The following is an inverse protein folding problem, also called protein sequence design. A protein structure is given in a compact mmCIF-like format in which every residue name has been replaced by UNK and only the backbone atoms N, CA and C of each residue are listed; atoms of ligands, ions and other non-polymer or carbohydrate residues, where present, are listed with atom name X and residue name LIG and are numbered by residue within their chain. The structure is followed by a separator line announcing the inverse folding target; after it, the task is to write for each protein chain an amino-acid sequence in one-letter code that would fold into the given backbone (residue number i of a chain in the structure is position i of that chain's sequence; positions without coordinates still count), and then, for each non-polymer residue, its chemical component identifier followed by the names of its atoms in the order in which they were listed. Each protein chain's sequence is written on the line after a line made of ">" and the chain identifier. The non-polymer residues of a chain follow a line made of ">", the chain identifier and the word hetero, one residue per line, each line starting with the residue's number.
data_IF_384823212999
#
_entry.id   IF_384823212999
#
_cell.length_a   1.000
_cell.length_b   1.000
_cell.length_c   1.000
_cell.angle_alpha   90.00
_cell.angle_beta   90.00
_cell.angle_gamma   90.00
#
_symmetry.space_group_name_H-M   'P 1'
#
loop_
_entity.id
_entity.type
_entity.pdbx_description
1 polymer ?
#
# COMPACT_ATOMS: atom_id res chain seq x y z
N UNK A 1 -18.45 22.95 4.75
CA UNK A 1 -17.44 22.23 5.23
C UNK A 1 -15.85 23.40 4.79
N UNK A 2 -15.43 23.71 5.82
CA UNK A 2 -13.53 24.61 5.37
C UNK A 2 -13.34 23.49 4.64
N UNK A 3 -12.85 24.25 3.74
CA UNK A 3 -11.74 23.32 2.35
C UNK A 3 -10.70 23.68 2.59
N UNK A 4 -9.90 23.62 3.95
CA UNK A 4 -8.50 24.56 4.03
C UNK A 4 -7.90 22.95 4.27
N UNK A 5 -7.06 22.37 3.12
CA UNK A 5 -5.84 21.63 3.26
C UNK A 5 -4.93 21.62 4.26
N UNK A 6 -4.44 20.49 4.63
CA UNK A 6 -3.89 20.80 5.63
C UNK A 6 -2.61 20.73 5.36
N UNK A 7 -2.00 21.87 6.37
CA UNK A 7 -0.61 22.04 5.99
C UNK A 7 0.77 21.11 6.28
N UNK A 8 1.27 21.00 5.25
CA UNK A 8 2.27 19.84 5.36
C UNK A 8 3.55 20.40 6.32
N UNK A 9 4.21 19.50 7.01
CA UNK A 9 5.18 19.24 7.96
C UNK A 9 6.31 19.08 6.90
N UNK A 10 7.15 20.01 6.32
CA UNK A 10 8.16 19.74 5.40
C UNK A 10 9.28 19.24 6.02
N UNK A 11 9.81 19.56 7.46
CA UNK A 11 10.87 18.76 8.02
C UNK A 11 11.18 17.17 8.26
N UNK A 12 9.98 16.98 7.55
CA UNK A 12 9.60 15.44 7.20
C UNK A 12 10.23 14.64 5.93
N UNK A 13 10.50 15.80 5.33
CA UNK A 13 10.67 15.12 4.01
C UNK A 13 12.39 15.43 3.63
N UNK A 14 12.46 14.86 2.51
CA UNK A 14 14.24 14.29 2.56
C UNK A 14 14.07 13.98 0.59
N UNK A 15 14.63 15.30 -0.50
CA UNK A 15 14.85 15.43 -1.99
C UNK A 15 16.19 14.15 -1.81
N UNK A 16 16.45 13.40 -2.23
CA UNK A 16 17.06 12.43 -2.90
C UNK A 16 17.16 11.83 -4.40
N UNK A 17 18.28 11.44 -4.56
CA UNK A 17 18.39 10.79 -6.06
C UNK A 17 18.07 10.35 -6.67
N UNK A 18 17.48 9.99 -7.82
CA UNK A 18 16.57 8.63 -8.49
C UNK A 18 17.37 7.50 -8.72
N UNK A 19 18.99 7.61 -9.09
CA UNK A 19 19.85 6.99 -9.14
C UNK A 19 19.87 6.00 -7.58
N UNK A 20 19.74 7.14 -6.77
CA UNK A 20 19.80 6.21 -4.77
C UNK A 20 19.27 5.49 -4.20
N UNK A 21 19.04 4.21 -4.43
CA UNK A 21 17.68 3.33 -4.04
C UNK A 21 18.61 2.67 -2.12
N UNK A 22 19.90 3.19 -1.68
CA UNK A 22 20.09 3.27 -0.59
C UNK A 22 19.13 3.61 0.15
N UNK A 23 18.97 4.55 0.78
CA UNK A 23 18.33 5.33 1.29
C UNK A 23 16.90 5.07 1.36
N UNK A 24 16.07 4.95 0.45
CA UNK A 24 14.54 4.14 1.01
C UNK A 24 14.55 2.88 1.55
N UNK A 25 15.77 1.75 1.26
CA UNK A 25 15.55 0.76 1.80
C UNK A 25 16.34 1.09 2.85
N UNK A 26 17.27 1.68 3.46
CA UNK A 26 17.22 2.00 4.98
C UNK A 26 16.66 2.48 5.72
N UNK A 27 15.80 3.20 5.26
CA UNK A 27 14.54 4.06 6.11
C UNK A 27 13.17 3.03 5.96
N UNK A 28 13.49 2.30 5.20
CA UNK A 28 12.27 0.93 5.58
C UNK A 28 12.67 -0.22 6.40
N UNK A 29 13.64 -0.12 6.99
CA UNK A 29 14.91 -1.28 7.31
C UNK A 29 14.58 -0.93 8.96
N UNK A 30 15.11 0.75 9.10
CA UNK A 30 14.53 1.49 10.37
C UNK A 30 13.51 1.71 10.79
N UNK A 31 12.30 1.12 10.00
CA UNK A 31 10.59 0.82 10.88
C UNK A 31 10.78 -0.37 11.56
N UNK A 32 9.64 -0.30 12.17
CA UNK A 32 9.13 -1.36 12.98
C UNK A 32 8.53 -2.43 11.96
N UNK A 33 8.40 -3.74 12.39
CA UNK A 33 7.73 -4.40 11.35
C UNK A 33 6.16 -4.58 11.43
N UNK A 34 5.40 -3.57 12.23
CA UNK A 34 4.08 -3.32 12.00
C UNK A 34 3.61 -2.12 11.17
N UNK A 35 4.99 -1.02 11.18
CA UNK A 35 4.75 -0.20 10.48
C UNK A 35 4.91 -0.31 8.80
N UNK A 36 5.60 -1.02 8.86
CA UNK A 36 5.63 -1.81 7.28
C UNK A 36 4.99 -2.09 6.46
N UNK A 37 4.00 -3.16 7.34
CA UNK A 37 2.49 -3.95 7.13
C UNK A 37 2.00 -3.05 7.02
N UNK A 38 1.71 -2.09 7.42
CA UNK A 38 0.64 -0.67 7.77
C UNK A 38 0.84 0.18 6.50
N UNK A 39 2.22 0.24 5.79
CA UNK A 39 2.03 1.16 5.03
C UNK A 39 1.69 0.28 3.78
N UNK A 40 2.33 -0.77 3.79
CA UNK A 40 2.24 -1.53 2.48
C UNK A 40 0.09 -1.89 2.55
N UNK A 41 -0.47 -1.79 3.73
CA UNK A 41 -1.87 -2.21 3.47
C UNK A 41 -2.67 -1.25 2.65
N UNK A 42 -1.39 0.53 3.39
CA UNK A 42 -2.42 1.43 2.94
C UNK A 42 -2.31 1.65 1.17
N UNK A 43 -1.33 1.22 0.93
CA UNK A 43 -0.62 1.44 -0.75
C UNK A 43 -1.65 0.30 -1.05
N UNK A 44 -1.55 -0.65 -0.44
CA UNK A 44 -2.92 -1.68 -1.58
C UNK A 44 -4.22 -1.07 -1.33
N UNK A 45 -4.43 -0.21 -0.42
CA UNK A 45 -6.08 0.45 -0.86
C UNK A 45 -5.96 1.32 -1.59
N UNK A 46 -5.10 2.20 -1.72
CA UNK A 46 -4.87 3.06 -2.71
C UNK A 46 -5.44 2.57 -3.79
N UNK A 47 -4.23 1.63 -4.19
CA UNK A 47 -4.24 1.30 -5.68
C UNK A 47 -5.28 -0.07 -6.24
N UNK A 48 -5.65 -0.83 -5.10
CA UNK A 48 -6.88 -1.73 -5.19
C UNK A 48 -8.14 -1.40 -4.96
N UNK A 49 -8.38 -0.65 -4.25
CA UNK A 49 -9.53 0.15 -3.11
C UNK A 49 -9.21 -1.19 -2.17
N UNK A 50 -10.31 -0.67 -0.70
CA UNK A 50 -10.52 -1.00 0.52
C UNK A 50 -11.08 -2.84 -0.23
N UNK A 51 -11.77 -3.00 -1.40
CA UNK A 51 -12.53 -4.41 -1.15
C UNK A 51 -11.63 -5.15 -2.40
N UNK A 52 -11.26 -4.86 -3.18
CA UNK A 52 -10.90 -5.96 -4.78
C UNK A 52 -10.36 -7.01 -4.44
N UNK A 53 -9.44 -7.00 -3.16
CA UNK A 53 -8.60 -8.20 -2.46
C UNK A 53 -9.37 -9.55 -2.26
N UNK A 54 -10.57 -9.60 -2.13
CA UNK A 54 -11.61 -10.76 -1.68
C UNK A 54 -11.89 -11.43 -2.98
N UNK A 55 -12.27 -10.54 -4.45
CA UNK A 55 -12.59 -10.62 -4.95
C UNK A 55 -11.97 -11.75 -6.32
N UNK A 56 -10.77 -12.10 -5.85
CA UNK A 56 -9.34 -12.83 -6.54
C UNK A 56 -9.51 -13.87 -5.55
N UNK A 57 -9.14 -13.78 -4.64
CA UNK A 57 -8.45 -14.59 -3.55
C UNK A 57 -10.07 -15.73 -3.26
N UNK A 58 -11.13 -15.15 -3.25
CA UNK A 58 -12.15 -15.86 -3.29
C UNK A 58 -12.77 -17.08 -4.24
N UNK A 59 -12.32 -16.39 -5.65
CA UNK A 59 -12.17 -17.58 -6.69
C UNK A 59 -11.18 -18.51 -6.44
N UNK A 60 -10.27 -18.42 -6.17
CA UNK A 60 -9.02 -19.11 -5.83
C UNK A 60 -9.46 -20.28 -5.07
N UNK A 61 -10.37 -20.00 -3.87
CA UNK A 61 -10.79 -21.17 -2.75
C UNK A 61 -12.29 -21.19 -2.81
N UNK A 62 -12.35 -21.17 -4.07
CA UNK A 62 -14.06 -20.65 -4.56
C UNK A 62 -14.30 -22.68 -5.45
N UNK A 63 -14.97 -23.61 -4.77
CA UNK A 63 -15.55 -24.66 -5.81
C UNK A 63 -16.45 -24.24 -6.75
N UNK A 64 -16.27 -24.37 -8.09
CA UNK A 64 -17.49 -23.74 -9.02
C UNK A 64 -18.04 -25.30 -9.75
N UNK A 65 -19.18 -25.10 -10.18
CA UNK A 65 -19.72 -26.66 -10.58
C UNK A 65 -19.14 -26.77 -12.10
N UNK A 66 -18.79 -27.93 -12.43
CA UNK A 66 -18.02 -28.31 -13.71
C UNK A 66 -19.67 -28.18 -14.48
N UNK A 67 -19.68 -27.28 -15.33
CA UNK A 67 -20.64 -26.68 -16.75
C UNK A 67 -20.17 -27.91 -17.75
N UNK A 68 -21.23 -28.99 -18.10
CA UNK A 68 -20.34 -29.98 -19.03
C UNK A 68 -21.33 -29.40 -20.25
N UNK A 69 -21.03 -29.44 -21.54
CA UNK A 69 -21.53 -28.76 -22.91
C UNK A 69 -21.92 -30.32 -23.15
#
# INVERSE_FOLDING_TARGET
>A
MDSETPRLDKTRLTVSSLDEFTEEKQYWLSRGKADRLNAIEINRRMVYGTDRTTSRLQRFLETVELIRS
#
